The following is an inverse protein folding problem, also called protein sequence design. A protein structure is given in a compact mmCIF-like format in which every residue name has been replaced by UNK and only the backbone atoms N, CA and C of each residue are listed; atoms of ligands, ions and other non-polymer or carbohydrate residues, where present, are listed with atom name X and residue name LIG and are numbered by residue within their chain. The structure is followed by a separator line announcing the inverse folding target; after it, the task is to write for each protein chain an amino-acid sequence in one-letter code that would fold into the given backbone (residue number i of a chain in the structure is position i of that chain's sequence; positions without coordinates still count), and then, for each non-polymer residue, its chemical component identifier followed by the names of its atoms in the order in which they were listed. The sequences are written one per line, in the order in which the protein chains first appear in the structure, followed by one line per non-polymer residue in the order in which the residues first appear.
data_IF_158888774180
#
_entry.id   IF_158888774180
#
_cell.length_a   1.000
_cell.length_b   1.000
_cell.length_c   1.000
_cell.angle_alpha   90.00
_cell.angle_beta   90.00
_cell.angle_gamma   90.00
#
_symmetry.space_group_name_H-M   'P 1'
#
loop_
_entity.id
_entity.type
_entity.pdbx_description
1 polymer ?
#
# COMPACT_ATOMS: atom_id res chain seq x y z
N UNK A 1 21.53 10.58 -3.08
CA UNK A 1 22.20 11.61 -3.58
C UNK A 1 23.89 11.27 -3.67
N UNK A 2 23.77 10.97 -2.56
CA UNK A 2 25.37 11.15 -2.38
C UNK A 2 26.97 10.38 -3.04
N UNK A 3 26.15 9.70 -4.20
CA UNK A 3 27.02 8.89 -5.21
C UNK A 3 26.54 9.72 -6.59
N UNK A 4 25.76 10.52 -7.27
CA UNK A 4 25.74 10.89 -8.23
C UNK A 4 25.08 12.27 -8.35
N UNK A 5 25.22 12.89 -7.46
CA UNK A 5 25.23 14.24 -7.25
C UNK A 5 25.89 15.25 -6.91
N UNK A 6 26.85 16.04 -6.78
CA UNK A 6 27.37 16.78 -5.89
C UNK A 6 26.89 17.47 -4.81
N UNK A 7 25.05 17.48 -4.63
CA UNK A 7 24.21 18.12 -4.07
C UNK A 7 24.42 17.39 -2.54
N UNK A 8 24.60 18.58 -1.43
CA UNK A 8 24.72 17.69 -0.12
C UNK A 8 23.05 17.87 0.30
N UNK A 9 22.68 16.66 0.78
CA UNK A 9 21.38 15.90 0.93
C UNK A 9 21.24 16.87 2.33
N UNK A 10 21.96 17.16 3.19
CA UNK A 10 21.64 17.52 4.14
C UNK A 10 21.72 19.24 4.50
N UNK A 11 22.06 19.85 2.95
CA UNK A 11 21.42 21.41 3.11
C UNK A 11 20.18 21.10 2.74
N UNK A 12 20.04 22.97 3.32
CA UNK A 12 18.42 23.22 2.75
C UNK A 12 18.23 23.10 1.23
N UNK A 13 19.07 23.31 0.19
CA UNK A 13 18.64 22.97 -0.79
C UNK A 13 18.65 21.43 -1.27
N UNK A 14 19.77 20.46 -0.32
CA UNK A 14 19.31 19.13 -0.79
C UNK A 14 18.14 18.75 -0.02
N UNK A 15 18.19 19.22 0.65
CA UNK A 15 16.55 18.68 1.57
C UNK A 15 15.04 19.06 0.33
N UNK A 16 15.20 20.21 -0.11
CA UNK A 16 14.03 20.96 -1.14
C UNK A 16 14.08 19.83 -2.38
N UNK A 17 15.66 19.61 -2.85
CA UNK A 17 15.64 18.93 -4.00
C UNK A 17 14.60 17.19 -3.36
N UNK A 18 15.40 16.64 -2.44
CA UNK A 18 14.99 15.50 -1.41
C UNK A 18 13.05 15.27 -1.73
N UNK A 19 12.51 16.65 -1.08
CA UNK A 19 11.43 16.58 -1.43
C UNK A 19 11.07 16.49 -2.71
N UNK A 20 10.86 17.02 -3.78
CA UNK A 20 10.17 17.49 -5.13
C UNK A 20 10.55 16.31 -5.89
N UNK A 21 11.86 15.37 -5.74
CA UNK A 21 12.36 13.79 -6.04
C UNK A 21 11.09 12.97 -5.40
N UNK A 22 10.74 13.80 -3.93
CA UNK A 22 9.96 12.17 -3.62
C UNK A 22 8.78 12.26 -3.99
N UNK A 23 7.94 13.71 -3.69
CA UNK A 23 6.62 13.72 -4.30
C UNK A 23 6.75 13.64 -6.12
N UNK A 24 7.30 13.95 -6.87
CA UNK A 24 7.55 13.12 -8.32
C UNK A 24 7.28 12.09 -8.57
N UNK A 25 8.24 10.77 -8.09
CA UNK A 25 8.58 9.51 -7.71
C UNK A 25 7.87 8.58 -6.93
N UNK A 26 7.14 9.09 -6.24
CA UNK A 26 6.33 8.31 -5.41
C UNK A 26 4.93 7.62 -6.05
N UNK A 27 4.79 6.57 -5.69
CA UNK A 27 3.41 5.80 -6.39
C UNK A 27 2.53 6.97 -5.96
N UNK A 28 1.28 6.18 -7.45
CA UNK A 28 0.45 7.49 -7.51
C UNK A 28 -0.77 7.43 -6.67
N UNK A 29 -1.07 6.72 -5.97
CA UNK A 29 -1.86 6.14 -4.75
C UNK A 29 -1.34 7.43 -3.79
N UNK A 30 0.32 7.28 -3.08
CA UNK A 30 0.95 7.87 -2.13
C UNK A 30 1.00 9.31 -2.52
N UNK A 31 1.50 9.69 -3.99
CA UNK A 31 1.74 10.98 -4.40
C UNK A 31 0.54 11.80 -4.78
N UNK A 32 -0.98 11.12 -4.62
CA UNK A 32 -1.97 12.13 -4.15
C UNK A 32 -2.95 12.44 -2.88
N UNK A 33 -2.09 11.37 -1.88
CA UNK A 33 -2.12 11.78 -0.60
C UNK A 33 -0.93 12.93 -0.08
N UNK A 34 0.18 12.61 -0.57
CA UNK A 34 1.12 13.95 -0.23
C UNK A 34 0.44 15.28 -1.21
N UNK A 35 0.25 15.96 -1.89
CA UNK A 35 -0.17 16.30 -2.77
C UNK A 35 -1.58 17.16 -2.00
N UNK A 36 -2.11 16.58 -1.01
CA UNK A 36 -3.28 17.05 -0.59
C UNK A 36 -3.10 17.12 0.97
N UNK A 37 -1.47 17.88 1.18
CA UNK A 37 -0.95 18.09 2.64
C UNK A 37 -0.99 19.71 1.96
N UNK A 38 -1.23 20.27 3.37
CA UNK A 38 -1.16 21.83 3.05
C UNK A 38 -0.63 22.34 4.11
N UNK A 39 -0.09 23.79 4.07
CA UNK A 39 -0.02 24.33 5.03
C UNK A 39 2.29 23.97 5.07
N UNK A 40 2.91 24.33 6.30
CA UNK A 40 4.55 24.07 6.51
C UNK A 40 5.01 22.06 6.43
N UNK A 41 3.65 21.75 6.69
CA UNK A 41 3.88 20.26 6.63
C UNK A 41 4.03 19.73 4.70
N UNK A 42 3.79 20.13 4.13
CA UNK A 42 3.50 19.95 2.62
C UNK A 42 5.51 20.40 2.16
N UNK A 43 5.64 21.09 2.90
CA UNK A 43 7.67 21.33 2.64
C UNK A 43 8.39 20.54 3.64
N UNK A 44 7.67 19.77 4.97
CA UNK A 44 8.81 18.91 5.50
C UNK A 44 8.82 17.51 5.02
N UNK A 45 9.91 16.96 4.71
CA UNK A 45 10.58 15.80 4.67
C UNK A 45 9.82 14.51 5.46
N UNK A 46 10.26 15.37 6.65
CA UNK A 46 9.80 14.14 7.85
C UNK A 46 8.45 13.50 7.89
N UNK A 47 7.38 15.14 7.65
CA UNK A 47 5.96 14.68 7.40
C UNK A 47 5.53 13.87 6.36
N UNK A 48 6.25 14.09 4.92
CA UNK A 48 6.14 13.57 3.93
C UNK A 48 6.23 12.22 4.08
N UNK A 49 7.41 11.52 4.54
CA UNK A 49 8.09 9.90 4.98
C UNK A 49 6.52 9.37 5.79
N UNK A 50 6.27 10.16 6.83
CA UNK A 50 5.09 9.88 8.09
C UNK A 50 3.77 9.40 7.00
N UNK A 51 3.22 10.35 6.25
CA UNK A 51 2.35 10.04 5.79
C UNK A 51 2.49 9.02 4.37
N UNK A 52 3.44 8.66 3.76
CA UNK A 52 3.95 8.00 2.93
C UNK A 52 4.07 6.64 3.12
N UNK A 53 4.48 6.48 4.62
CA UNK A 53 4.53 5.48 5.66
C UNK A 53 2.67 4.65 5.77
N UNK A 54 2.53 5.75 6.23
CA UNK A 54 0.87 5.46 6.52
C UNK A 54 0.17 5.12 5.05
N UNK A 55 0.25 5.63 4.38
CA UNK A 55 -0.88 5.28 2.95
C UNK A 55 0.07 3.71 2.33
N UNK A 56 0.83 3.38 2.61
CA UNK A 56 1.69 2.05 2.22
C UNK A 56 1.81 1.10 2.73
N UNK A 57 1.69 0.97 4.33
CA UNK A 57 1.17 0.22 5.35
C UNK A 57 -0.80 -0.24 5.10
N UNK A 58 -1.43 0.45 5.12
CA UNK A 58 -2.98 0.98 5.01
C UNK A 58 -3.28 0.21 4.00
N UNK A 59 -2.66 0.11 2.70
CA UNK A 59 -2.77 -0.71 1.68
C UNK A 59 -2.40 -2.28 1.56
N UNK A 60 -0.86 -2.11 1.87
CA UNK A 60 -0.84 -3.48 2.50
C UNK A 60 -1.87 -3.99 3.41
N UNK A 61 -1.91 -3.71 4.50
CA UNK A 61 -3.57 -4.03 5.34
C UNK A 61 -4.86 -5.02 4.70
N UNK A 62 -5.08 -4.16 4.08
CA UNK A 62 -6.45 -3.96 2.78
C UNK A 62 -6.13 -5.37 2.14
N UNK A 63 -4.58 -5.34 1.28
CA UNK A 63 -4.43 -6.49 0.27
C UNK A 63 -4.64 -7.69 1.23
N UNK A 64 -3.45 -7.79 3.04
CA UNK A 64 -4.13 -9.04 3.10
C UNK A 64 -5.35 -9.10 3.72
N UNK A 65 -6.32 -8.33 3.82
CA UNK A 65 -7.47 -8.70 4.25
C UNK A 65 -8.32 -9.57 3.40
N UNK A 66 -8.12 -8.16 1.93
CA UNK A 66 -8.55 -9.11 1.01
C UNK A 66 -8.56 -10.26 0.73
N UNK A 67 -7.11 -10.66 0.50
CA UNK A 67 -6.71 -12.04 0.38
C UNK A 67 -7.42 -13.33 1.42
N UNK A 68 -7.26 -13.00 2.65
CA UNK A 68 -7.70 -14.10 3.93
C UNK A 68 -9.36 -13.84 3.85
N UNK A 69 -10.30 -12.78 3.32
CA UNK A 69 -11.60 -12.64 2.97
C UNK A 69 -11.64 -13.84 1.76
N UNK A 70 -10.98 -13.83 0.55
CA UNK A 70 -10.93 -14.71 -1.20
C UNK A 70 -10.63 -16.27 -0.50
N UNK A 71 -10.12 -16.44 0.73
CA UNK A 71 -8.98 -17.51 0.95
C UNK A 71 -10.10 -18.07 1.57
N UNK A 72 -11.16 -17.44 2.41
CA UNK A 72 -12.40 -18.14 3.46
C UNK A 72 -13.50 -18.49 2.40
N UNK A 73 -14.00 -17.61 1.82
CA UNK A 73 -15.23 -18.44 0.95
C UNK A 73 -14.46 -18.99 -0.30
N UNK A 74 -13.22 -19.39 -0.92
CA UNK A 74 -13.02 -20.45 -1.30
C UNK A 74 -12.96 -21.77 -0.69
N UNK A 75 -12.80 -21.86 0.25
CA UNK A 75 -12.84 -22.71 1.53
C UNK A 75 -14.42 -22.85 1.95
N UNK A 76 -14.92 -22.53 2.08
CA UNK A 76 -16.79 -22.14 2.11
C UNK A 76 -17.37 -23.02 1.00
N UNK A 77 -17.08 -22.36 -0.41
CA UNK A 77 -17.36 -23.00 -1.63
C UNK A 77 -16.47 -24.48 -1.47
N UNK A 78 -15.35 -24.51 -1.33
CA UNK A 78 -15.34 -25.97 -1.79
C UNK A 78 -15.88 -27.60 -0.48
N UNK A 79 -16.72 -26.62 0.60
CA UNK A 79 -16.74 -27.59 1.73
C UNK A 79 -18.59 -27.40 1.04
N UNK A 80 -19.26 -26.59 0.71
CA UNK A 80 -20.30 -26.74 -0.22
C UNK A 80 -20.43 -27.71 -1.04
N UNK A 81 -19.50 -27.91 -1.78
CA UNK A 81 -19.42 -29.18 -2.70
C UNK A 81 -19.41 -30.10 -2.11
N UNK A 82 -18.57 -30.56 -1.01
CA UNK A 82 -18.46 -31.98 -0.18
C UNK A 82 -19.59 -32.53 0.32
N UNK A 83 -20.96 -31.24 0.88
CA UNK A 83 -21.96 -32.03 1.35
C UNK A 83 -22.92 -32.56 0.38
N UNK A 84 -22.84 -32.17 -0.92
CA UNK A 84 -23.44 -33.07 -2.06
C UNK A 84 -23.21 -34.20 -2.45
N UNK A 85 -22.96 -35.69 -1.55
CA UNK A 85 -22.94 -36.83 -2.09
C UNK A 85 -23.69 -37.37 -2.53
N UNK A 86 -23.49 -38.41 -3.91
CA UNK A 86 -24.28 -38.55 -4.68
C UNK A 86 -25.59 -39.15 -4.29
N UNK A 87 -26.90 -38.85 -4.80
CA UNK A 87 -28.20 -39.42 -4.34
C UNK A 87 -27.88 -41.01 -4.25
N UNK A 88 -27.95 -41.59 -2.73
CA UNK A 88 -28.07 -43.11 -2.34
C UNK A 88 -29.61 -43.54 -3.39
N UNK A 89 -29.01 -44.35 -4.32
CA UNK A 89 -29.83 -45.60 -4.78
C UNK A 89 -30.46 -46.52 -3.75
N UNK A 90 -31.50 -46.22 -3.43
CA UNK A 90 -31.83 -47.06 -2.07
C UNK A 90 -31.63 -48.44 -2.98
N UNK A 91 -31.79 -49.65 -2.08
CA UNK A 91 -31.77 -50.83 -2.93
C UNK A 91 -33.36 -51.41 -2.99
N UNK A 92 -33.51 -52.78 -3.95
CA UNK A 92 -34.70 -52.96 -4.85
C UNK A 92 -35.67 -52.96 -4.68
#
# INVERSE_FOLDING_TARGET
MCRHTTLDPGSNEGTQQLINLFLGQSTGDIRRKLQKIRGPDSRNLEALLDEAWRVFSNREEGYKQGMKKLVAEAKEREKGKRGQGPPKQGPP
#
